data_IF_364227574674
#
_entry.id   IF_364227574674
#
_cell.length_a   1.000
_cell.length_b   1.000
_cell.length_c   1.000
_cell.angle_alpha   90.00
_cell.angle_beta   90.00
_cell.angle_gamma   90.00
#
_symmetry.space_group_name_H-M   'P 1'
#
loop_
_entity.id
_entity.type
_entity.pdbx_description
1 polymer ?
#
# COMPACT_ATOMS: atom_id res chain seq x y z
N UNK A 1 -21.80 -20.52 -8.65
CA UNK A 1 -23.07 -19.78 -8.20
C UNK A 1 -23.16 -19.42 -7.20
N UNK A 2 -23.24 -17.56 -7.77
CA UNK A 2 -23.31 -16.62 -6.90
C UNK A 2 -24.20 -16.48 -5.54
N UNK A 3 -24.49 -16.83 -4.38
CA UNK A 3 -25.12 -16.50 -3.37
C UNK A 3 -26.39 -15.47 -4.13
N UNK A 4 -27.37 -15.98 -3.38
CA UNK A 4 -28.33 -14.73 -3.74
C UNK A 4 -28.42 -13.50 -3.21
N UNK A 5 -28.97 -12.51 -3.66
CA UNK A 5 -28.60 -11.43 -2.61
C UNK A 5 -29.70 -11.37 -1.40
N UNK A 6 -29.12 -10.82 -0.52
CA UNK A 6 -29.83 -11.28 0.97
C UNK A 6 -30.90 -9.97 1.01
N UNK A 7 -32.03 -10.87 0.78
CA UNK A 7 -33.31 -9.55 1.26
C UNK A 7 -33.19 -9.30 2.27
N UNK A 8 -32.72 -8.67 2.85
CA UNK A 8 -32.41 -7.78 4.15
C UNK A 8 -33.79 -6.55 4.42
N UNK A 9 -34.55 -6.53 5.17
CA UNK A 9 -35.18 -4.74 5.32
C UNK A 9 -33.99 -4.10 5.32
N UNK A 10 -34.50 -2.72 4.31
CA UNK A 10 -33.60 -1.53 4.47
C UNK A 10 -33.17 -0.72 6.26
N UNK A 11 -34.08 -1.45 7.06
CA UNK A 11 -34.08 -0.71 8.30
C UNK A 11 -32.59 -0.66 9.07
N UNK A 12 -32.36 0.15 9.04
CA UNK A 12 -31.10 0.01 10.62
C UNK A 12 -31.47 0.66 11.73
N UNK A 13 -31.79 -0.22 12.46
CA UNK A 13 -32.29 0.17 13.91
C UNK A 13 -31.40 0.72 14.86
N UNK A 14 -30.92 1.94 15.94
CA UNK A 14 -30.33 2.16 16.84
C UNK A 14 -31.12 2.61 18.28
N UNK A 15 -30.26 1.54 19.25
CA UNK A 15 -30.88 1.30 20.33
C UNK A 15 -29.89 1.81 21.48
N UNK A 16 -30.65 2.53 22.33
CA UNK A 16 -29.41 2.82 23.30
C UNK A 16 -30.31 2.85 24.87
N UNK A 17 -29.57 2.50 26.09
CA UNK A 17 -30.42 2.72 27.52
C UNK A 17 -29.86 3.85 28.11
N UNK A 18 -28.97 4.70 27.87
CA UNK A 18 -28.61 5.97 28.19
C UNK A 18 -28.92 7.30 27.40
N UNK A 19 -28.76 8.02 27.90
CA UNK A 19 -29.02 9.85 27.49
C UNK A 19 -27.76 9.91 26.52
N UNK A 20 -26.64 9.36 26.64
CA UNK A 20 -25.22 9.42 25.80
C UNK A 20 -25.76 9.07 24.82
N UNK A 21 -25.71 7.71 25.08
CA UNK A 21 -25.90 6.69 23.83
C UNK A 21 -26.72 7.38 22.41
N UNK A 22 -28.28 7.70 23.32
CA UNK A 22 -29.47 8.38 22.54
C UNK A 22 -29.14 9.47 22.13
N UNK A 23 -28.05 10.13 22.27
CA UNK A 23 -27.44 11.50 21.55
C UNK A 23 -26.79 10.66 19.76
N UNK A 24 -25.74 10.04 20.80
CA UNK A 24 -24.98 9.46 19.56
C UNK A 24 -25.78 8.69 18.75
N UNK A 25 -26.68 7.88 18.77
CA UNK A 25 -27.60 7.06 18.10
C UNK A 25 -27.97 8.62 16.89
N UNK A 26 -28.37 9.52 17.71
CA UNK A 26 -29.58 10.50 16.97
C UNK A 26 -28.04 10.98 15.87
N UNK A 27 -27.26 11.31 16.67
CA UNK A 27 -26.02 11.39 15.02
C UNK A 27 -25.56 11.06 14.64
N UNK A 28 -25.33 9.79 14.58
CA UNK A 28 -25.07 8.58 13.53
C UNK A 28 -26.38 8.42 12.53
N UNK A 29 -27.71 8.50 13.34
CA UNK A 29 -29.19 8.81 11.95
C UNK A 29 -29.10 9.42 11.19
N UNK A 30 -28.57 10.44 11.42
CA UNK A 30 -28.45 11.84 10.55
C UNK A 30 -27.32 11.70 9.49
N UNK A 31 -26.51 10.77 9.62
CA UNK A 31 -25.34 10.53 8.78
C UNK A 31 -25.58 9.44 8.08
N UNK A 32 -26.18 8.37 8.63
CA UNK A 32 -26.55 7.00 8.03
C UNK A 32 -27.90 7.06 7.02
N UNK A 33 -29.18 7.96 6.67
CA UNK A 33 -29.49 8.20 6.16
C UNK A 33 -31.29 8.20 6.67
N UNK A 34 -32.42 8.42 6.10
CA UNK A 34 -33.89 7.96 6.27
C UNK A 34 -34.16 6.67 6.64
N UNK A 35 -32.95 5.62 6.27
CA UNK A 35 -33.59 4.17 6.58
C UNK A 35 -32.95 4.15 8.03
N UNK A 36 -32.46 5.04 8.99
CA UNK A 36 -31.94 4.74 10.05
C UNK A 36 -33.21 5.44 11.06
N UNK A 37 -33.39 4.25 12.14
CA UNK A 37 -34.48 4.93 12.74
C UNK A 37 -33.76 4.60 14.35
N UNK A 38 -34.04 5.64 15.48
CA UNK A 38 -33.57 5.59 16.94
C UNK A 38 -35.10 5.09 17.35
N UNK A 39 -35.43 3.65 17.97
CA UNK A 39 -36.53 4.00 18.61
C UNK A 39 -36.60 4.50 19.89
N UNK A 40 -38.10 4.84 20.51
CA UNK A 40 -38.42 5.22 21.90
C UNK A 40 -38.80 4.11 22.73
N UNK A 41 -38.07 4.26 23.92
CA UNK A 41 -38.30 3.38 25.14
C UNK A 41 -37.21 2.44 25.01
N UNK A 42 -37.70 1.26 26.57
CA UNK A 42 -36.56 0.56 26.76
C UNK A 42 -35.97 -0.68 25.67
N UNK A 43 -34.55 -1.10 25.33
CA UNK A 43 -34.17 -1.40 24.20
C UNK A 43 -34.75 -2.38 24.03
N UNK A 44 -34.80 -3.56 25.26
CA UNK A 44 -35.14 -5.55 24.57
C UNK A 44 -36.55 -5.05 23.96
N UNK A 45 -37.50 -4.65 24.83
CA UNK A 45 -38.73 -4.56 23.77
C UNK A 45 -39.17 -3.93 22.34
N UNK A 46 -37.72 -2.92 22.14
CA UNK A 46 -37.67 -2.15 20.83
C UNK A 46 -37.28 -2.72 19.99
N UNK A 47 -36.06 -3.58 20.35
CA UNK A 47 -35.41 -4.54 19.52
C UNK A 47 -36.20 -6.09 18.99
N UNK A 48 -36.65 -6.43 19.93
CA UNK A 48 -37.87 -7.56 19.78
C UNK A 48 -38.76 -7.27 18.99
N UNK A 49 -39.74 -5.69 19.15
CA UNK A 49 -40.35 -5.52 17.99
C UNK A 49 -40.09 -5.42 16.53
N UNK A 50 -38.78 -4.78 16.48
CA UNK A 50 -38.51 -4.38 15.59
C UNK A 50 -37.45 -5.44 14.46
N UNK A 51 -36.76 -6.75 15.13
CA UNK A 51 -35.86 -7.72 14.90
C UNK A 51 -36.46 -7.72 13.47
N UNK A 52 -37.32 -8.39 13.21
CA UNK A 52 -38.62 -9.24 11.74
C UNK A 52 -38.28 -8.37 10.73
N UNK A 53 -37.86 -6.86 11.03
CA UNK A 53 -38.17 -5.65 9.92
C UNK A 53 -36.36 -4.91 9.61
N UNK A 54 -35.40 -5.67 10.65
CA UNK A 54 -34.13 -4.87 10.50
C UNK A 54 -33.19 -5.40 9.22
N UNK A 55 -32.66 -4.75 8.82
CA UNK A 55 -31.65 -4.96 7.86
C UNK A 55 -30.08 -5.19 8.67
N UNK A 56 -29.86 -4.37 9.89
CA UNK A 56 -29.29 -3.99 10.73
C UNK A 56 -29.81 -3.63 12.28
N UNK A 57 -28.66 -3.85 12.89
CA UNK A 57 -29.21 -3.07 14.67
C UNK A 57 -27.69 -2.75 15.09
N UNK A 58 -27.42 -1.09 15.58
CA UNK A 58 -26.55 -0.93 15.98
C UNK A 58 -27.12 -0.57 17.56
N UNK A 59 -26.04 -1.03 18.27
CA UNK A 59 -26.84 -1.27 20.07
C UNK A 59 -25.50 -0.09 20.72
N UNK A 60 -25.50 0.64 21.14
CA UNK A 60 -24.95 1.79 22.66
C UNK A 60 -25.17 1.21 23.15
N UNK A 61 -24.55 -0.09 23.67
CA UNK A 61 -24.24 -1.18 24.91
C UNK A 61 -23.15 -1.75 24.74
N UNK A 62 -22.32 -1.61 26.14
CA UNK A 62 -21.15 -2.66 25.87
C UNK A 62 -21.48 -4.03 25.84
N UNK A 63 -20.58 -4.65 24.87
CA UNK A 63 -20.71 -5.99 24.01
C UNK A 63 -21.36 -6.80 24.97
N UNK A 64 -20.79 -7.09 26.10
CA UNK A 64 -21.96 -8.01 26.64
C UNK A 64 -23.47 -7.81 27.06
N UNK A 65 -23.35 -6.97 26.98
CA UNK A 65 -24.83 -6.82 26.81
C UNK A 65 -26.18 -6.95 25.79
N UNK A 66 -25.08 -6.10 24.71
CA UNK A 66 -25.45 -6.11 23.14
C UNK A 66 -25.62 -8.15 23.25
N UNK A 67 -24.77 -8.33 23.28
CA UNK A 67 -24.85 -10.16 22.78
C UNK A 67 -26.07 -10.97 23.90
N UNK A 68 -26.03 -10.40 25.09
CA UNK A 68 -27.45 -11.29 25.81
C UNK A 68 -28.75 -10.66 25.37
N UNK A 69 -28.98 -8.88 24.94
CA UNK A 69 -30.10 -8.72 24.27
C UNK A 69 -30.56 -8.95 22.91
N UNK A 70 -29.43 -9.74 21.95
CA UNK A 70 -29.45 -10.19 20.85
C UNK A 70 -29.82 -11.84 21.08
N UNK A 71 -28.80 -12.71 21.88
CA UNK A 71 -29.13 -14.43 21.96
C UNK A 71 -30.32 -14.83 21.46
N UNK A 72 -31.08 -14.21 22.20
CA UNK A 72 -32.98 -14.72 22.17
C UNK A 72 -34.01 -14.62 20.98
N UNK A 73 -33.19 -13.73 20.15
CA UNK A 73 -33.70 -13.56 18.94
C UNK A 73 -33.04 -14.29 17.55
N UNK A 74 -31.91 -14.38 17.76
CA UNK A 74 -30.85 -15.28 16.82
C UNK A 74 -31.78 -16.41 15.81
N UNK A 75 -31.79 -17.10 15.08
CA UNK A 75 -32.50 -17.84 14.30
C UNK A 75 -31.24 -18.44 13.39
N UNK A 76 -30.80 -17.70 12.37
CA UNK A 76 -30.21 -18.14 11.65
C UNK A 76 -28.74 -17.13 10.65
N UNK A 77 -28.03 -17.62 9.96
CA UNK A 77 -26.67 -16.60 9.65
C UNK A 77 -27.61 -16.00 8.25
N UNK A 78 -28.34 -16.17 7.48
CA UNK A 78 -28.97 -15.59 6.69
C UNK A 78 -30.19 -15.15 6.64
N UNK A 79 -31.05 -14.53 7.75
CA UNK A 79 -31.62 -14.43 7.98
C UNK A 79 -31.78 -13.44 9.15
N UNK A 80 -30.86 -13.41 9.97
CA UNK A 80 -30.63 -12.68 11.11
C UNK A 80 -30.45 -11.06 10.44
N UNK A 81 -30.23 -9.96 11.40
CA UNK A 81 -29.94 -8.76 10.69
C UNK A 81 -28.21 -8.54 11.21
N UNK A 82 -28.01 -7.60 10.52
CA UNK A 82 -26.39 -7.49 10.87
C UNK A 82 -26.57 -6.46 12.29
N UNK A 83 -25.29 -7.14 13.35
CA UNK A 83 -25.10 -6.40 14.74
C UNK A 83 -23.98 -5.94 14.72
N UNK A 84 -24.16 -4.40 14.96
CA UNK A 84 -22.64 -4.12 15.77
C UNK A 84 -23.38 -3.19 16.99
N UNK A 85 -22.24 -3.33 17.75
CA UNK A 85 -21.83 -3.22 19.17
C UNK A 85 -20.78 -1.35 19.32
N UNK A 86 -21.69 -1.00 20.29
CA UNK A 86 -20.77 0.74 20.11
C UNK A 86 -19.97 0.44 21.48
N UNK A 87 -18.94 0.43 22.10
CA UNK A 87 -18.46 -0.21 23.55
C UNK A 87 -17.28 0.50 23.40
N UNK A 88 -17.06 1.72 24.30
CA UNK A 88 -15.89 2.54 24.68
C UNK A 88 -15.47 2.95 23.13
N UNK A 89 -14.39 2.80 23.05
CA UNK A 89 -13.61 3.37 21.65
C UNK A 89 -14.07 2.25 20.41
N UNK A 90 -14.61 1.38 20.61
CA UNK A 90 -15.15 0.39 19.39
C UNK A 90 -16.28 0.81 18.58
N UNK A 91 -16.34 0.36 17.76
CA UNK A 91 -17.71 -0.23 17.27
C UNK A 91 -17.34 -1.79 16.63
N UNK A 92 -18.15 -2.75 16.89
CA UNK A 92 -17.71 -3.64 17.36
C UNK A 92 -18.99 -4.98 15.91
N UNK A 93 -18.84 -5.69 14.95
CA UNK A 93 -19.46 -6.43 14.11
C UNK A 93 -19.54 -7.60 15.10
N UNK A 94 -21.14 -8.04 15.58
CA UNK A 94 -20.94 -9.50 16.23
C UNK A 94 -21.38 -10.30 15.15
N UNK A 95 -22.39 -10.28 14.48
CA UNK A 95 -23.11 -11.24 13.97
C UNK A 95 -23.53 -9.89 12.28
N UNK A 96 -23.76 -11.66 11.95
CA UNK A 96 -24.61 -10.96 9.89
C UNK A 96 -24.08 -9.91 8.89
N UNK A 97 -22.82 -10.11 8.91
CA UNK A 97 -21.77 -9.66 7.83
C UNK A 97 -21.98 -7.81 8.24
N UNK A 98 -22.03 -7.32 9.40
CA UNK A 98 -22.21 -6.12 9.99
C UNK A 98 -20.44 -5.53 9.78
N UNK A 99 -19.68 -6.16 8.92
CA UNK A 99 -18.38 -5.25 9.01
C UNK A 99 -18.37 -3.80 8.45
N UNK A 100 -19.10 -3.66 7.44
CA UNK A 100 -19.00 -2.53 6.44
C UNK A 100 -20.00 -1.08 7.34
N UNK A 101 -20.90 -1.68 8.15
CA UNK A 101 -21.49 -0.90 8.98
C UNK A 101 -20.66 -0.71 10.41
N UNK A 102 -20.35 -1.42 10.47
CA UNK A 102 -19.22 -1.34 12.16
C UNK A 102 -17.74 -0.16 11.57
N UNK A 103 -17.48 -0.26 10.01
CA UNK A 103 -16.75 0.72 10.07
C UNK A 103 -17.19 2.62 9.79
N UNK A 104 -18.54 2.31 8.86
CA UNK A 104 -19.04 3.32 8.74
C UNK A 104 -19.76 3.73 9.86
N UNK A 105 -20.07 3.39 11.25
CA UNK A 105 -20.29 3.76 12.58
C UNK A 105 -18.60 4.10 13.25
N UNK A 106 -17.90 3.62 13.47
CA UNK A 106 -16.85 3.50 13.83
C UNK A 106 -15.81 5.10 13.04
N UNK A 107 -16.11 5.36 11.71
CA UNK A 107 -15.44 6.62 11.13
C UNK A 107 -16.80 7.77 11.75
N UNK A 108 -18.28 7.82 12.02
CA UNK A 108 -18.78 8.98 11.95
C UNK A 108 -18.40 8.86 13.48
N UNK A 109 -18.34 8.20 13.99
CA UNK A 109 -18.43 8.26 15.77
C UNK A 109 -16.81 8.79 16.26
N UNK A 110 -15.80 8.69 15.48
CA UNK A 110 -14.42 8.50 15.58
C UNK A 110 -13.46 7.39 16.64
N UNK A 111 -14.34 6.15 16.04
CA UNK A 111 -13.92 5.15 17.32
C UNK A 111 -13.13 4.42 16.03
N UNK A 112 -12.61 2.56 16.51
CA UNK A 112 -12.37 1.88 15.89
C UNK A 112 -13.31 0.60 15.67
N UNK A 113 -12.94 -0.06 14.14
CA UNK A 113 -13.85 -0.76 13.59
C UNK A 113 -13.28 -1.84 14.34
N UNK A 114 -13.98 -2.67 14.61
CA UNK A 114 -14.13 -4.36 14.73
C UNK A 114 -14.37 -5.15 13.97
N UNK A 115 -13.94 -5.74 13.26
CA UNK A 115 -14.88 -6.44 11.97
C UNK A 115 -14.54 -8.37 12.30
N UNK A 116 -15.58 -8.73 11.63
CA UNK A 116 -15.35 -10.35 11.89
C UNK A 116 -15.33 -11.42 10.40
N UNK A 117 -15.26 -10.52 9.62
CA UNK A 117 -14.94 -10.87 8.29
C UNK A 117 -13.53 -11.25 8.04
N UNK A 118 -12.73 -12.33 7.85
CA UNK A 118 -11.07 -12.29 7.29
C UNK A 118 -10.71 -10.77 6.23
N UNK A 119 -9.23 -10.68 6.64
CA UNK A 119 -9.13 -9.21 5.63
C UNK A 119 -9.70 -9.91 4.39
N UNK A 120 -10.04 -9.52 3.12
CA UNK A 120 -10.50 -9.76 1.93
C UNK A 120 -9.08 -9.19 1.27
N UNK A 121 -7.97 -8.60 1.61
CA UNK A 121 -6.83 -8.63 0.85
C UNK A 121 -6.39 -10.14 0.84
N UNK A 122 -5.96 -10.29 -0.05
CA UNK A 122 -4.58 -11.63 -0.29
C UNK A 122 -3.49 -11.08 -0.04
N UNK A 123 -1.95 -12.20 0.49
CA UNK A 123 -0.94 -11.65 0.47
C UNK A 123 -0.28 -10.58 -0.76
N UNK A 124 -0.83 -10.95 -2.04
CA UNK A 124 -0.69 -10.44 -3.00
C UNK A 124 -0.96 -8.80 -3.16
N UNK A 125 -2.12 -8.89 -3.01
CA UNK A 125 -3.22 -7.42 -2.89
C UNK A 125 -2.14 -6.68 -2.16
N UNK A 126 -1.82 -7.02 -0.56
CA UNK A 126 -1.26 -6.48 0.11
C UNK A 126 0.32 -6.31 -0.65
N UNK A 127 0.80 -7.09 -1.06
CA UNK A 127 2.95 -6.70 -1.68
C UNK A 127 2.15 -5.58 -2.77
N UNK A 128 1.15 -5.74 -3.24
CA UNK A 128 0.74 -4.91 -4.80
C UNK A 128 0.57 -3.60 -4.09
N UNK A 129 -0.28 -3.47 -2.94
CA UNK A 129 -0.43 -2.02 -2.74
C UNK A 129 1.08 -1.40 -1.67
N UNK A 130 1.96 -2.44 -0.72
CA UNK A 130 3.03 -2.04 -0.58
C UNK A 130 4.16 -1.32 -1.43
N UNK A 131 4.21 -2.06 -2.67
CA UNK A 131 4.67 -1.40 -3.49
C UNK A 131 4.45 -0.61 -4.61
N UNK A 132 3.33 0.12 -4.41
CA UNK A 132 2.35 1.22 -5.10
C UNK A 132 2.86 0.18 -6.60
N UNK A 133 2.50 -1.24 -6.62
CA UNK A 133 2.60 -1.76 -8.30
C UNK A 133 1.18 -2.25 -8.68
N UNK A 134 1.36 -2.25 -10.46
CA UNK A 134 0.62 -2.97 -10.91
C UNK A 134 0.43 -4.40 -11.23
N UNK A 135 -0.08 -5.32 -11.10
CA UNK A 135 -0.05 -6.42 -11.32
C UNK A 135 -0.62 -7.09 -13.30
N UNK A 136 0.06 -7.96 -13.33
CA UNK A 136 -0.30 -8.35 -15.18
C UNK A 136 -0.89 -9.77 -14.53
N UNK A 137 -1.34 -10.61 -15.14
CA UNK A 137 -2.05 -11.77 -15.15
C UNK A 137 -3.23 -12.07 -14.51
N UNK A 138 -3.57 -13.27 -13.37
CA UNK A 138 -4.70 -13.78 -12.84
C UNK A 138 -4.24 -13.16 -11.07
N UNK A 139 -4.36 -12.29 -11.00
CA UNK A 139 -3.49 -11.73 -9.69
C UNK A 139 -4.70 -12.02 -8.30
N UNK A 140 -5.97 -12.34 -8.61
CA UNK A 140 -7.29 -12.54 -7.88
C UNK A 140 -6.80 -14.17 -7.69
N UNK A 141 -7.23 -14.97 -8.76
CA UNK A 141 -6.83 -16.08 -8.48
C UNK A 141 -5.35 -16.58 -8.16
N UNK A 142 -3.67 -16.22 -8.44
CA UNK A 142 -2.88 -16.19 -7.33
C UNK A 142 -3.01 -16.06 -5.88
N UNK A 143 -3.12 -15.18 -5.75
CA UNK A 143 -3.74 -14.22 -4.37
C UNK A 143 -4.36 -14.96 -3.53
N UNK A 144 -5.75 -15.84 -4.26
CA UNK A 144 -6.22 -17.23 -3.45
C UNK A 144 -5.69 -18.22 -3.21
N UNK A 145 -4.85 -18.30 -4.31
CA UNK A 145 -4.27 -19.69 -4.33
C UNK A 145 -2.87 -19.77 -3.17
N UNK A 146 -2.25 -18.11 -2.85
CA UNK A 146 -1.59 -18.14 -1.87
C UNK A 146 -1.98 -17.94 -0.45
N UNK A 147 -3.25 -17.80 -0.22
CA UNK A 147 -3.89 -17.27 0.85
C UNK A 147 -4.41 -18.95 1.36
N UNK A 148 -4.88 -20.10 0.29
CA UNK A 148 -5.17 -21.62 0.19
C UNK A 148 -3.70 -22.45 0.69
N UNK A 149 -2.86 -21.88 0.80
CA UNK A 149 -1.67 -22.44 1.58
C UNK A 149 -0.94 -23.22 -0.05
N UNK A 150 -1.20 -23.22 -1.27
CA UNK A 150 -0.82 -23.60 -2.48
C UNK A 150 0.63 -22.87 -3.00
N UNK A 151 1.72 -23.99 -3.00
CA UNK A 151 2.86 -23.50 -3.43
C UNK A 151 3.15 -22.47 -4.80
N UNK A 152 3.49 -21.40 -4.33
CA UNK A 152 3.98 -20.11 -5.12
C UNK A 152 5.33 -19.76 -5.12
N UNK A 153 5.89 -20.32 -6.35
CA UNK A 153 7.54 -19.49 -6.44
C UNK A 153 7.47 -17.63 -6.71
N UNK A 154 8.37 -16.91 -5.73
CA UNK A 154 8.86 -15.70 -6.00
C UNK A 154 9.52 -15.26 -7.03
N UNK A 155 10.14 -14.88 -7.97
CA UNK A 155 10.76 -14.29 -8.19
C UNK A 155 11.17 -12.65 -8.50
N UNK A 156 12.17 -12.26 -7.85
CA UNK A 156 12.40 -10.30 -6.90
C UNK A 156 13.77 -10.14 -7.50
N UNK A 157 13.98 -10.29 -8.98
CA UNK A 157 15.53 -9.66 -9.45
C UNK A 157 15.94 -8.48 -9.19
N UNK A 158 14.66 -7.59 -9.17
CA UNK A 158 15.14 -6.15 -8.70
C UNK A 158 15.76 -6.24 -6.88
N UNK A 159 15.60 -7.04 -6.30
CA UNK A 159 15.64 -7.18 -4.94
C UNK A 159 15.08 -6.63 -3.81
N UNK A 160 13.85 -6.30 -4.19
CA UNK A 160 12.92 -5.30 -3.40
C UNK A 160 12.76 -6.33 -1.67
N UNK A 161 12.70 -4.82 -0.59
CA UNK A 161 12.94 -5.51 0.67
C UNK A 161 11.28 -5.49 1.08
N UNK A 162 10.91 -7.06 1.02
CA UNK A 162 9.66 -7.72 1.11
C UNK A 162 9.30 -8.50 2.69
N UNK A 163 8.21 -7.76 3.15
CA UNK A 163 7.19 -8.21 4.16
C UNK A 163 7.90 -9.48 4.45
N UNK A 164 7.64 -10.33 5.59
CA UNK A 164 7.72 -11.61 5.81
C UNK A 164 6.05 -12.04 4.74
N UNK A 165 6.40 -13.12 4.15
CA UNK A 165 5.74 -13.70 3.51
C UNK A 165 5.03 -15.17 3.97
N UNK A 166 3.88 -15.59 3.67
CA UNK A 166 3.92 -17.00 4.24
C UNK A 166 4.76 -18.16 3.68
N UNK A 167 4.74 -19.41 3.81
CA UNK A 167 5.78 -20.52 4.20
C UNK A 167 5.57 -21.12 2.91
N UNK A 168 4.33 -21.15 2.16
CA UNK A 168 4.17 -21.81 0.48
C UNK A 168 4.51 -20.51 -0.38
N UNK A 169 5.07 -19.16 0.01
CA UNK A 169 5.71 -18.37 -1.29
C UNK A 169 7.22 -18.84 -1.01
N UNK A 170 7.62 -19.46 -1.62
CA UNK A 170 8.68 -20.12 -2.04
C UNK A 170 9.76 -19.37 -2.77
N UNK A 171 11.13 -19.24 -2.85
CA UNK A 171 12.01 -18.57 -4.05
C UNK A 171 11.69 -19.18 -5.62
N UNK A 172 12.26 -18.41 -6.21
CA UNK A 172 12.41 -19.01 -7.85
C UNK A 172 13.27 -20.29 -7.96
N UNK A 173 13.08 -21.42 -8.41
CA UNK A 173 13.23 -22.42 -8.97
C UNK A 173 12.94 -23.82 -8.44
N UNK A 174 11.94 -23.00 -7.44
CA UNK A 174 11.07 -24.22 -7.02
C UNK A 174 9.79 -24.67 -6.99
N UNK A 175 9.16 -25.94 -7.46
CA UNK A 175 8.16 -26.60 -8.04
C UNK A 175 6.74 -26.06 -7.67
N UNK A 176 5.92 -24.93 -8.09
CA UNK A 176 5.17 -24.19 -7.54
C UNK A 176 4.18 -24.38 -8.71
N UNK A 177 2.95 -24.38 -8.51
CA UNK A 177 1.63 -24.02 -9.40
C UNK A 177 1.34 -22.54 -10.17
N UNK A 178 2.16 -21.63 -9.49
CA UNK A 178 1.77 -20.62 -9.55
C UNK A 178 3.33 -19.60 -9.45
N UNK A 179 3.48 -18.23 -10.60
CA UNK A 179 4.94 -17.85 -10.04
C UNK A 179 4.32 -16.16 -9.76
N UNK A 180 5.17 -15.82 -9.01
CA UNK A 180 4.82 -14.07 -9.13
C UNK A 180 6.51 -13.52 -9.58
N UNK A 181 6.47 -12.96 -10.44
CA UNK A 181 7.41 -12.18 -11.10
C UNK A 181 7.62 -10.76 -10.72
N UNK A 182 8.67 -10.22 -9.89
CA UNK A 182 8.56 -8.54 -9.91
C UNK A 182 9.49 -8.46 -10.52
N UNK A 183 9.05 -7.28 -11.63
CA UNK A 183 10.24 -7.03 -12.59
C UNK A 183 9.27 -6.16 -13.35
N UNK A 184 10.27 -4.74 -13.90
CA UNK A 184 9.60 -3.71 -14.11
C UNK A 184 10.47 -4.00 -16.02
N UNK A 185 10.63 -5.14 -16.04
CA UNK A 185 10.38 -5.55 -17.32
C UNK A 185 9.55 -6.03 -18.41
N UNK A 186 8.91 -6.23 -19.52
CA UNK A 186 8.50 -6.84 -20.35
C UNK A 186 9.33 -8.35 -20.49
N UNK A 187 8.56 -9.46 -20.48
CA UNK A 187 9.28 -10.66 -20.59
C UNK A 187 9.73 -10.67 -22.09
N UNK A 188 10.13 -11.67 -22.28
CA UNK A 188 10.83 -11.99 -23.90
C UNK A 188 9.94 -13.38 -24.18
N UNK A 189 8.85 -13.88 -23.23
CA UNK A 189 7.94 -14.99 -23.76
C UNK A 189 6.67 -14.57 -23.20
N UNK A 190 5.50 -15.17 -23.59
CA UNK A 190 4.67 -14.76 -23.16
C UNK A 190 4.39 -15.60 -21.71
N UNK A 191 3.71 -14.85 -21.07
CA UNK A 191 3.31 -15.33 -19.86
C UNK A 191 2.64 -16.44 -19.57
N UNK A 192 2.74 -17.52 -18.80
CA UNK A 192 2.17 -18.67 -18.73
C UNK A 192 0.49 -18.15 -17.89
N UNK A 193 -0.31 -19.05 -17.60
CA UNK A 193 -1.69 -18.91 -17.48
C UNK A 193 -1.65 -18.80 -15.74
N UNK A 194 -0.67 -19.13 -15.10
CA UNK A 194 -0.26 -19.60 -13.83
C UNK A 194 1.35 -18.46 -13.88
N UNK A 195 1.30 -17.53 -14.15
CA UNK A 195 2.33 -16.37 -13.66
C UNK A 195 1.85 -15.14 -13.67
N UNK A 196 1.88 -14.35 -12.70
CA UNK A 196 1.53 -13.27 -12.15
C UNK A 196 3.01 -12.37 -12.39
N UNK A 197 3.18 -11.21 -12.79
CA UNK A 197 3.66 -10.22 -13.10
C UNK A 197 3.77 -9.26 -12.12
N UNK A 198 4.17 -8.80 -10.93
CA UNK A 198 4.18 -7.56 -10.27
C UNK A 198 5.07 -6.14 -10.93
N UNK A 199 4.47 -5.22 -10.69
CA UNK A 199 5.23 -4.35 -12.12
C UNK A 199 5.31 -2.88 -11.01
N UNK A 200 6.54 -3.02 -10.32
CA UNK A 200 6.44 -1.70 -9.43
C UNK A 200 7.29 -0.84 -10.39
N UNK A 201 6.67 0.90 -9.60
CA UNK A 201 7.00 1.97 -10.23
C UNK A 201 8.49 2.82 -10.03
N UNK A 202 9.77 2.12 -10.70
CA UNK A 202 11.02 2.26 -10.79
C UNK A 202 11.64 2.97 -11.98
N UNK A 203 10.75 3.63 -12.60
CA UNK A 203 11.40 4.44 -13.85
C UNK A 203 10.98 5.35 -13.86
N UNK A 204 12.65 6.28 -14.20
CA UNK A 204 12.56 7.48 -14.18
C UNK A 204 12.62 8.05 -15.96
N UNK A 205 11.79 8.58 -16.55
CA UNK A 205 11.83 8.97 -18.09
C UNK A 205 12.75 9.98 -18.16
N UNK A 206 13.89 10.51 -18.52
CA UNK A 206 14.22 11.94 -19.12
C UNK A 206 14.13 12.29 -20.50
N UNK A 207 13.49 13.29 -20.99
CA UNK A 207 13.29 13.39 -22.13
C UNK A 207 14.19 14.93 -22.54
N UNK A 208 14.89 14.66 -23.65
CA UNK A 208 15.30 16.02 -23.79
C UNK A 208 14.38 16.33 -25.48
N UNK A 209 14.24 18.10 -25.55
CA UNK A 209 13.46 17.88 -26.57
C UNK A 209 13.45 19.42 -27.64
N UNK A 210 13.75 19.38 -28.94
CA UNK A 210 13.85 20.88 -29.43
C UNK A 210 12.47 21.30 -29.12
N UNK A 211 12.74 22.90 -29.16
CA UNK A 211 11.32 23.68 -29.41
C UNK A 211 10.03 23.06 -30.47
N UNK A 212 8.81 22.83 -30.54
CA UNK A 212 7.95 22.59 -30.96
C UNK A 212 7.74 21.01 -31.71
N UNK A 213 8.37 20.58 -30.37
CA UNK A 213 7.98 19.01 -29.81
C UNK A 213 6.23 18.86 -30.02
N UNK A 214 6.28 17.19 -30.83
CA UNK A 214 4.77 16.96 -30.43
C UNK A 214 4.74 16.24 -29.44
N UNK A 215 3.66 15.78 -29.07
CA UNK A 215 3.32 14.55 -28.38
C UNK A 215 3.25 13.00 -29.06
N UNK A 216 2.91 13.19 -30.31
CA UNK A 216 3.82 12.04 -31.05
C UNK A 216 4.96 12.02 -31.58
N UNK A 217 5.96 13.13 -31.24
CA UNK A 217 7.20 12.16 -31.34
C UNK A 217 8.00 12.03 -29.75
N UNK A 218 6.91 12.97 -29.09
CA UNK A 218 7.86 12.21 -27.93
C UNK A 218 7.01 10.54 -27.30
N UNK A 219 5.73 10.50 -27.42
CA UNK A 219 5.52 9.05 -27.67
C UNK A 219 5.85 8.10 -28.27
N UNK A 220 6.52 8.21 -29.68
CA UNK A 220 7.03 7.39 -30.96
C UNK A 220 8.40 7.13 -30.07
N UNK A 221 9.08 8.08 -29.34
CA UNK A 221 10.61 7.93 -28.98
C UNK A 221 10.34 6.65 -27.93
N UNK A 222 9.48 7.26 -26.69
CA UNK A 222 9.21 6.28 -25.28
C UNK A 222 8.91 5.07 -25.79
N UNK A 223 7.75 4.57 -27.38
CA UNK A 223 7.75 3.60 -27.52
C UNK A 223 8.56 2.74 -27.52
N UNK A 224 10.08 3.44 -28.39
CA UNK A 224 10.86 2.85 -29.06
C UNK A 224 11.92 2.30 -27.72
N UNK A 225 12.25 3.22 -26.86
CA UNK A 225 12.75 3.15 -25.67
C UNK A 225 12.03 1.68 -24.70
N UNK A 226 10.79 1.67 -24.70
CA UNK A 226 9.94 0.56 -23.86
C UNK A 226 10.56 -0.83 -25.00
N UNK A 227 10.61 -0.21 -26.21
CA UNK A 227 10.69 -2.06 -26.97
C UNK A 227 11.96 -2.12 -26.86
N UNK A 228 12.98 -1.24 -27.28
CA UNK A 228 14.70 -1.56 -27.14
C UNK A 228 15.15 -2.46 -25.18
N UNK A 229 14.79 -1.21 -24.68
CA UNK A 229 14.80 -1.55 -23.19
C UNK A 229 14.12 -2.78 -22.52
N UNK A 230 13.13 -3.60 -23.49
CA UNK A 230 12.38 -4.52 -22.75
C UNK A 230 11.25 -3.70 -21.59
N UNK A 231 11.55 -2.31 -21.31
CA UNK A 231 10.79 -1.77 -20.42
C UNK A 231 9.13 -1.78 -20.57
N UNK A 232 8.98 -1.96 -18.80
CA UNK A 232 7.55 -1.95 -18.92
C UNK A 232 7.03 -0.18 -18.72
N UNK A 233 5.66 0.32 -19.66
CA UNK A 233 5.65 1.55 -19.15
C UNK A 233 4.98 2.17 -18.21
N UNK A 234 4.15 0.68 -17.45
CA UNK A 234 3.30 1.13 -15.71
C UNK A 234 4.61 1.13 -14.70
N UNK A 235 5.90 0.62 -15.22
CA UNK A 235 6.75 0.59 -14.16
C UNK A 235 7.20 2.69 -13.91
N UNK A 236 7.37 3.88 -14.97
CA UNK A 236 7.44 5.05 -14.87
C UNK A 236 6.65 5.46 -13.90
N UNK A 237 7.58 5.94 -12.81
CA UNK A 237 7.37 6.72 -11.56
C UNK A 237 7.46 8.24 -11.58
N UNK A 238 8.46 9.02 -12.70
CA UNK A 238 8.01 10.18 -12.87
C UNK A 238 8.57 9.92 -14.60
N UNK A 239 8.47 11.65 -15.22
CA UNK A 239 9.04 12.12 -16.17
C UNK A 239 10.18 13.25 -15.54
N UNK A 240 10.72 13.35 -16.14
CA UNK A 240 11.91 14.31 -16.10
C UNK A 240 12.69 15.22 -17.07
N UNK A 241 12.87 16.50 -17.23
CA UNK A 241 13.46 17.29 -18.46
C UNK A 241 14.16 18.66 -17.87
N UNK A 242 14.79 19.29 -18.66
CA UNK A 242 15.26 20.52 -18.31
C UNK A 242 14.16 21.80 -17.72
N UNK A 243 14.20 22.51 -17.07
CA UNK A 243 13.13 23.35 -16.29
C UNK A 243 12.36 24.31 -16.99
N UNK A 244 13.06 24.32 -18.11
CA UNK A 244 12.34 25.50 -19.55
C UNK A 244 11.72 25.04 -19.86
N UNK A 245 11.32 23.20 -19.84
CA UNK A 245 10.93 22.35 -21.01
C UNK A 245 9.73 21.85 -19.97
N UNK A 246 9.08 22.08 -18.82
CA UNK A 246 8.07 21.68 -18.09
C UNK A 246 6.78 21.74 -18.37
N UNK A 247 7.38 23.04 -19.14
CA UNK A 247 6.04 23.90 -19.96
C UNK A 247 5.56 23.65 -21.00
N UNK A 248 6.71 22.63 -22.14
CA UNK A 248 6.43 22.62 -23.54
C UNK A 248 5.36 21.46 -23.72
N UNK A 249 4.47 22.15 -24.47
CA UNK A 249 2.88 21.83 -24.57
C UNK A 249 3.72 20.36 -25.15
N UNK A 250 4.07 19.57 -26.78
CA UNK A 250 4.48 18.40 -26.88
C UNK A 250 4.80 17.33 -25.47
N UNK A 251 5.68 17.71 -24.94
CA UNK A 251 5.82 16.89 -23.48
C UNK A 251 4.93 16.78 -22.76
N UNK A 252 4.14 17.79 -21.91
CA UNK A 252 3.39 17.97 -21.25
C UNK A 252 1.71 16.92 -21.30
N UNK A 253 1.53 17.36 -23.11
CA UNK A 253 0.45 16.46 -23.58
C UNK A 253 0.64 14.77 -23.74
N UNK A 254 1.94 14.56 -24.16
CA UNK A 254 2.98 13.34 -24.18
C UNK A 254 2.49 12.45 -22.33
N UNK A 255 3.25 13.20 -21.30
CA UNK A 255 2.92 12.78 -20.42
C UNK A 255 1.28 12.57 -19.93
N UNK A 256 0.59 13.28 -20.33
CA UNK A 256 -0.78 13.33 -19.63
C UNK A 256 -1.34 12.10 -20.56
N UNK A 257 -0.98 12.26 -22.00
CA UNK A 257 -1.72 10.75 -22.87
C UNK A 257 -1.33 9.72 -22.17
N UNK A 258 0.16 9.53 -21.66
CA UNK A 258 1.09 8.33 -21.22
C UNK A 258 -0.21 8.18 -19.77
N UNK A 259 -1.05 9.15 -19.22
CA UNK A 259 -0.91 9.36 -17.33
C UNK A 259 -2.39 8.49 -18.24
N UNK A 260 -3.03 8.83 -19.04
CA UNK A 260 -4.25 8.29 -19.47
C UNK A 260 -4.90 7.15 -19.34
N UNK A 261 -3.48 6.65 -20.53
CA UNK A 261 -3.67 4.94 -20.82
C UNK A 261 -2.90 4.46 -19.57
N UNK A 262 -2.39 4.61 -18.39
CA UNK A 262 -1.56 4.10 -17.63
C UNK A 262 -2.55 3.74 -16.20
N UNK A 263 -3.53 4.65 -16.09
CA UNK A 263 -4.48 5.04 -15.13
C UNK A 263 -3.71 5.77 -14.16
N UNK A 264 -2.90 6.44 -14.39
CA UNK A 264 -1.99 7.15 -13.47
C UNK A 264 -1.46 8.68 -13.47
N UNK A 265 -2.69 10.02 -13.51
CA UNK A 265 -2.87 11.42 -13.49
C UNK A 265 -2.00 12.32 -12.73
N UNK A 266 -1.27 11.37 -11.59
CA UNK A 266 -0.59 12.03 -11.04
C UNK A 266 1.14 12.16 -10.69
N UNK A 267 1.28 11.44 -12.16
CA UNK A 267 2.60 11.07 -12.30
C UNK A 267 3.30 12.46 -12.89
N UNK A 268 4.28 12.79 -11.64
CA UNK A 268 5.30 14.26 -12.04
C UNK A 268 6.17 14.20 -12.94
N UNK A 269 6.15 15.44 -13.79
CA UNK A 269 6.99 16.01 -14.79
C UNK A 269 7.87 16.57 -13.99
N UNK A 270 9.30 16.39 -13.54
CA UNK A 270 10.17 17.03 -12.83
C UNK A 270 10.90 17.81 -13.85
N UNK A 271 11.22 19.59 -13.56
CA UNK A 271 12.14 20.21 -13.84
C UNK A 271 13.39 20.08 -13.21
N UNK A 272 14.88 20.21 -14.08
CA UNK A 272 15.81 20.40 -13.47
C UNK A 272 16.68 21.71 -14.12
N UNK A 273 17.58 22.63 -13.61
CA UNK A 273 18.29 23.68 -13.80
C UNK A 273 19.36 22.91 -14.50
N UNK A 274 19.66 24.01 -16.10
CA UNK A 274 20.79 23.62 -16.91
C UNK A 274 22.27 23.38 -16.38
N UNK A 275 22.99 24.12 -15.25
CA UNK A 275 23.91 23.93 -14.47
C UNK A 275 23.78 22.33 -13.58
N UNK A 276 22.72 22.27 -13.14
CA UNK A 276 22.57 20.71 -12.20
C UNK A 276 22.79 19.27 -13.34
N UNK A 277 22.43 19.80 -14.50
CA UNK A 277 22.06 18.58 -15.27
C UNK A 277 23.29 18.73 -15.86
N UNK A 278 24.56 19.90 -16.32
CA UNK A 278 25.61 19.74 -16.82
C UNK A 278 26.68 18.65 -16.19
N UNK A 279 26.53 18.68 -14.71
CA UNK A 279 27.53 18.02 -13.92
C UNK A 279 27.07 16.29 -14.11
N UNK A 280 26.08 15.78 -14.05
CA UNK A 280 25.59 14.80 -13.83
C UNK A 280 26.30 14.24 -15.15
N UNK A 281 26.99 12.89 -15.02
CA UNK A 281 27.83 11.79 -15.60
C UNK A 281 26.83 10.98 -16.57
N UNK A 282 27.19 11.31 -17.81
CA UNK A 282 26.20 10.62 -18.44
C UNK A 282 27.02 9.67 -19.64
N UNK A 283 26.41 8.57 -20.17
CA UNK A 283 26.98 7.42 -20.61
C UNK A 283 27.35 7.88 -22.31
N UNK A 284 26.47 8.58 -22.85
CA UNK A 284 26.47 9.12 -24.15
C UNK A 284 26.48 10.50 -24.11
N UNK A 285 27.50 11.45 -23.61
CA UNK A 285 27.53 12.86 -24.12
C UNK A 285 27.30 12.99 -25.58
N UNK A 286 27.07 14.25 -25.69
CA UNK A 286 26.98 15.09 -26.85
C UNK A 286 27.28 16.16 -27.22
N UNK A 287 28.28 16.95 -27.38
CA UNK A 287 28.64 18.28 -27.84
C UNK A 287 27.16 18.95 -27.48
N UNK A 288 26.77 19.90 -26.96
CA UNK A 288 25.65 20.78 -27.01
C UNK A 288 25.99 22.15 -27.02
N UNK A 289 25.29 22.90 -27.94
CA UNK A 289 25.73 24.85 -27.67
C UNK A 289 24.88 25.06 -26.18
N UNK A 290 24.55 24.09 -25.63
CA UNK A 290 23.89 25.07 -23.97
C UNK A 290 24.43 24.08 -22.73
N UNK A 291 25.79 23.14 -22.83
CA UNK A 291 27.10 23.23 -22.26
C UNK A 291 26.60 21.79 -21.10
N UNK A 292 25.45 20.81 -21.77
CA UNK A 292 24.48 19.68 -21.28
C UNK A 292 24.76 19.15 -21.95
N UNK A 293 25.58 17.88 -21.77
CA UNK A 293 25.99 16.53 -22.58
C UNK A 293 25.21 15.63 -22.50
N UNK A 294 23.99 15.36 -22.35
CA UNK A 294 22.83 15.19 -22.30
C UNK A 294 21.52 15.51 -21.61
N UNK A 295 20.56 16.10 -22.03
CA UNK A 295 19.53 16.58 -21.32
C UNK A 295 18.62 15.02 -20.77
N UNK A 296 18.32 14.28 -21.52
CA UNK A 296 17.63 13.00 -21.81
C UNK A 296 18.05 12.22 -20.47
N UNK A 297 19.52 12.17 -20.49
CA UNK A 297 20.24 10.74 -19.71
C UNK A 297 20.16 11.21 -17.95
N UNK A 298 20.75 12.86 -18.22
CA UNK A 298 20.91 13.34 -16.91
C UNK A 298 19.61 13.86 -16.20
N UNK A 299 18.79 14.23 -16.92
CA UNK A 299 17.50 14.61 -15.93
C UNK A 299 17.27 13.10 -15.38
N UNK A 300 17.01 12.08 -16.72
CA UNK A 300 16.30 10.66 -16.06
C UNK A 300 17.38 10.09 -14.89
N UNK A 301 18.85 10.58 -14.56
CA UNK A 301 19.36 10.13 -13.72
C UNK A 301 19.53 10.97 -12.28
N UNK A 302 19.22 12.57 -12.65
CA UNK A 302 18.82 13.40 -11.46
C UNK A 302 17.88 13.26 -10.74
N UNK A 303 16.60 13.19 -11.67
CA UNK A 303 15.27 12.78 -11.26
C UNK A 303 15.37 10.94 -10.41
N UNK A 304 15.55 10.12 -11.04
CA UNK A 304 16.29 8.90 -10.35
C UNK A 304 16.60 9.18 -8.45
N UNK A 305 18.02 9.80 -8.89
CA UNK A 305 18.61 9.83 -7.62
C UNK A 305 17.74 10.74 -5.88
N UNK A 306 17.46 12.19 -7.15
CA UNK A 306 16.17 12.37 -6.12
C UNK A 306 15.09 11.70 -5.67
N UNK A 307 14.45 11.29 -6.47
CA UNK A 307 13.80 9.85 -5.53
C UNK A 307 13.56 8.79 -4.92
N UNK A 308 15.11 8.29 -5.24
CA UNK A 308 15.95 7.11 -4.16
C UNK A 308 16.62 7.37 -3.06
N UNK A 309 16.09 9.03 -2.68
CA UNK A 309 16.73 9.41 -1.44
C UNK A 309 17.90 9.14 -1.11
N UNK A 310 19.09 8.71 -2.13
CA UNK A 310 20.16 8.78 -1.75
C UNK A 310 20.85 7.21 -2.12
N UNK A 311 19.54 6.73 -3.14
CA UNK A 311 19.82 5.18 -3.74
C UNK A 311 20.33 4.87 -4.57
N UNK A 312 20.65 3.92 -4.77
CA UNK A 312 21.21 3.39 -6.16
C UNK A 312 20.76 3.40 -7.03
N UNK A 313 21.20 3.99 -8.36
CA UNK A 313 20.30 4.17 -9.36
C UNK A 313 21.35 4.19 -10.80
N UNK A 314 20.78 3.16 -12.13
CA UNK A 314 21.05 3.08 -13.05
C UNK A 314 20.91 3.53 -14.37
N UNK A 315 21.23 3.20 -15.42
CA UNK A 315 20.53 3.37 -16.50
C UNK A 315 19.71 2.44 -17.06
N UNK A 316 18.32 2.09 -17.39
CA UNK A 316 17.84 1.62 -17.37
C UNK A 316 18.00 0.66 -19.03
N UNK A 317 17.88 1.89 -19.61
CA UNK A 317 17.61 1.23 -21.10
C UNK A 317 18.67 2.39 -21.64
N UNK A 318 19.44 2.00 -23.14
CA UNK A 318 20.24 2.98 -23.57
C UNK A 318 19.26 4.36 -24.01
N UNK A 319 19.85 5.40 -24.72
CA UNK A 319 18.83 6.27 -25.10
C UNK A 319 18.28 6.09 -26.40
N UNK A 320 17.34 6.57 -26.62
CA UNK A 320 16.48 6.65 -27.88
C UNK A 320 16.39 8.30 -28.76
N UNK A 321 16.94 8.26 -29.82
CA UNK A 321 16.73 9.47 -30.35
C UNK A 321 15.79 9.49 -31.44
N UNK A 322 15.00 9.89 -31.30
CA UNK A 322 13.52 10.22 -32.29
C UNK A 322 14.08 12.10 -33.10
N UNK A 323 12.79 12.48 -33.68
CA UNK A 323 13.43 13.18 -34.65
C UNK A 323 13.51 14.93 -34.12
N UNK A 324 12.52 15.23 -32.76
CA UNK A 324 12.83 16.20 -31.89
C UNK A 324 12.69 16.07 -30.44
N UNK A 325 12.79 14.64 -30.10
CA UNK A 325 12.36 14.23 -28.85
C UNK A 325 13.77 13.04 -28.99
N UNK A 326 14.65 13.32 -27.66
CA UNK A 326 15.38 12.19 -26.60
C UNK A 326 14.95 11.34 -25.79
N UNK A 327 14.57 10.76 -25.69
CA UNK A 327 14.23 9.89 -24.22
C UNK A 327 15.70 9.00 -23.44
N UNK A 328 15.81 9.03 -22.57
CA UNK A 328 16.58 7.92 -21.82
C UNK A 328 15.56 7.50 -20.10
N UNK A 329 15.97 6.21 -19.84
CA UNK A 329 15.47 5.52 -18.57
C UNK A 329 16.70 5.55 -17.72
N UNK A 330 15.94 6.19 -16.19
CA UNK A 330 17.15 5.89 -15.34
C UNK A 330 16.46 4.82 -14.70
N UNK A 331 16.66 3.94 -13.51
CA UNK A 331 16.00 2.92 -12.58
C UNK A 331 16.62 3.33 -11.37
N UNK A 332 15.03 3.60 -10.54
CA UNK A 332 15.86 3.33 -9.04
C UNK A 332 15.39 2.16 -8.35
N UNK A 333 16.70 1.87 -8.06
CA UNK A 333 17.42 0.65 -7.10
C UNK A 333 16.28 0.33 -5.95
N UNK A 334 15.97 -0.61 -5.68
CA UNK A 334 15.37 -0.84 -4.45
C UNK A 334 16.27 -1.19 -3.00
N UNK A 335 16.55 -0.79 -1.95
CA UNK A 335 17.03 -0.93 -0.86
C UNK A 335 16.67 -1.59 0.44
N UNK A 336 17.35 -2.29 1.04
CA UNK A 336 16.51 -2.52 2.09
C UNK A 336 16.25 -1.22 3.10
N UNK A 337 15.48 -1.96 3.78
CA UNK A 337 14.55 -0.61 4.48
C UNK A 337 14.64 -1.26 6.33
N UNK A 338 15.34 -0.13 7.14
CA UNK A 338 15.39 0.00 8.22
C UNK A 338 14.50 0.81 9.18
N UNK A 339 13.45 -0.14 9.68
CA UNK A 339 12.40 1.20 10.79
C UNK A 339 13.00 0.99 11.96
N UNK A 340 13.52 2.38 12.55
CA UNK A 340 13.89 2.38 14.18
C UNK A 340 12.02 2.83 14.94
N UNK A 341 12.14 2.12 15.44
CA UNK A 341 10.48 1.90 16.03
C UNK A 341 10.69 1.67 17.80
N UNK A 342 10.38 3.33 18.12
CA UNK A 342 10.10 3.23 19.63
C UNK A 342 8.74 2.68 20.28
N UNK A 343 8.58 1.63 21.10
CA UNK A 343 7.19 1.48 21.29
C UNK A 343 6.48 2.12 22.32
N UNK A 344 7.24 3.04 23.16
CA UNK A 344 6.40 3.79 24.17
C UNK A 344 6.47 3.37 24.86
N UNK A 345 6.17 4.09 26.66
CA UNK A 345 6.47 3.45 27.90
C UNK A 345 5.52 2.20 28.58
N UNK A 346 4.91 1.46 27.95
CA UNK A 346 4.34 0.39 27.96
C UNK A 346 2.03 0.04 27.69
N UNK A 347 2.28 0.44 26.96
CA UNK A 347 0.99 -0.53 26.63
C UNK A 347 0.42 -0.09 25.02
N UNK A 348 -0.21 -0.93 24.20
CA UNK A 348 -0.42 -1.18 23.04
C UNK A 348 -1.18 0.19 22.74
N UNK A 349 -1.79 0.71 23.15
CA UNK A 349 -2.57 2.06 23.25
C UNK A 349 -1.23 3.24 22.96
N UNK A 350 -0.11 2.66 23.82
CA UNK A 350 0.79 4.04 23.22
C UNK A 350 1.72 3.92 22.11
N UNK A 351 1.15 2.63 20.97
CA UNK A 351 1.94 2.70 19.59
C UNK A 351 1.15 3.20 18.92
N UNK A 352 1.96 3.98 17.68
CA UNK A 352 1.42 4.41 16.38
C UNK A 352 0.89 3.64 16.03
N UNK A 353 0.17 4.10 15.14
CA UNK A 353 -0.46 3.17 13.36
C UNK A 353 1.00 3.11 12.47
N UNK A 354 1.71 3.86 12.89
CA UNK A 354 2.83 4.25 11.67
C UNK A 354 3.90 3.28 12.19
N UNK A 355 4.17 2.92 13.74
CA UNK A 355 4.67 1.56 14.36
C UNK A 355 4.64 0.17 13.82
N UNK A 356 2.99 0.13 13.98
CA UNK A 356 2.27 -1.01 13.47
C UNK A 356 2.90 -1.36 12.13
N UNK A 357 2.26 -0.41 11.34
CA UNK A 357 2.47 -0.75 9.75
C UNK A 357 4.21 -0.81 9.29
N UNK A 358 4.89 -0.47 9.67
CA UNK A 358 6.89 -0.82 9.64
C UNK A 358 6.53 -2.11 10.47
N UNK A 359 6.18 -2.72 11.12
CA UNK A 359 6.24 -3.54 11.73
C UNK A 359 5.69 -4.77 10.86
N UNK A 360 4.42 -4.69 10.49
CA UNK A 360 4.06 -5.57 9.46
C UNK A 360 5.11 -5.64 8.39
N UNK A 361 5.31 -4.45 7.53
CA UNK A 361 6.32 -4.37 6.73
C UNK A 361 7.51 -5.27 6.73
N UNK A 362 7.81 -5.45 8.16
CA UNK A 362 9.25 -6.39 8.15
C UNK A 362 8.90 -8.02 7.80
N UNK A 363 9.60 -8.23 7.45
CA UNK A 363 10.61 -9.72 7.72
C UNK A 363 11.41 -10.31 8.42
N UNK A 364 12.25 -9.33 9.18
CA UNK A 364 13.44 -9.14 10.14
C UNK A 364 12.58 -8.09 11.18
N UNK A 365 12.55 -9.06 12.71
CA UNK A 365 12.39 -7.79 13.49
C UNK A 365 13.58 -8.50 14.70
N UNK A 366 14.67 -6.84 14.88
CA UNK A 366 15.30 -6.76 15.88
C UNK A 366 15.33 -6.33 17.42
N UNK A 367 15.55 -6.69 18.14
CA UNK A 367 15.65 -6.05 19.23
C UNK A 367 15.39 -7.03 20.68
N UNK A 368 15.26 -6.34 21.71
CA UNK A 368 15.12 -6.77 23.04
C UNK A 368 14.15 -8.34 23.05
N UNK A 369 14.00 -9.33 23.72
CA UNK A 369 12.84 -10.16 24.14
C UNK A 369 11.38 -9.41 24.65
N UNK A 370 11.86 -8.44 25.39
CA UNK A 370 10.62 -7.90 26.21
C UNK A 370 10.02 -6.98 24.92
N UNK A 371 10.51 -6.21 24.23
CA UNK A 371 10.13 -5.71 23.26
C UNK A 371 9.26 -6.37 22.05
N UNK A 372 10.01 -7.34 21.89
CA UNK A 372 9.32 -8.21 20.71
C UNK A 372 8.05 -9.10 21.24
N UNK A 373 8.15 -9.65 22.20
CA UNK A 373 7.01 -10.04 23.02
C UNK A 373 5.44 -8.93 22.63
N UNK A 374 6.25 -7.40 23.29
CA UNK A 374 4.86 -6.86 23.36
C UNK A 374 4.59 -6.34 21.69
N UNK A 375 4.82 -6.91 20.37
CA UNK A 375 4.40 -6.76 18.93
C UNK A 375 4.33 -8.05 18.32
N UNK A 376 4.81 -9.24 19.14
CA UNK A 376 4.33 -10.07 18.51
C UNK A 376 2.95 -9.98 17.65
N UNK A 377 1.86 -9.80 18.37
CA UNK A 377 0.87 -10.28 17.53
C UNK A 377 0.88 -9.10 16.17
N UNK A 378 1.67 -8.35 15.84
CA UNK A 378 1.27 -7.86 14.83
C UNK A 378 2.32 -8.56 13.47
N UNK A 379 3.14 -9.29 14.46
CA UNK A 379 4.31 -9.90 12.89
C UNK A 379 3.19 -10.94 12.36
N UNK A 380 3.62 -10.90 11.12
CA UNK A 380 3.35 -11.96 9.83
C UNK A 380 3.56 -12.52 10.05
N UNK A 381 3.49 -14.41 9.74
CA UNK A 381 3.75 -15.19 9.53
C UNK A 381 4.92 -15.34 9.18
N UNK A 382 6.13 -15.87 9.42
CA UNK A 382 7.11 -16.18 8.59
C UNK A 382 8.28 -15.14 9.04
N UNK A 383 7.58 -14.17 9.51
CA UNK A 383 8.76 -13.18 10.66
C UNK A 383 9.73 -13.96 11.45
N UNK A 384 11.40 -13.51 10.63
CA UNK A 384 12.56 -13.86 11.52
C UNK A 384 12.51 -12.83 13.02
N UNK A 385 12.76 -13.65 14.17
CA UNK A 385 12.85 -12.34 15.12
C UNK A 385 14.81 -12.92 15.14
N UNK A 386 15.52 -11.49 15.73
CA UNK A 386 16.80 -11.88 15.85
C UNK A 386 17.16 -10.55 17.61
N UNK A 387 18.61 -11.23 18.23
CA UNK A 387 18.67 -9.91 18.70
C UNK A 387 19.76 -8.83 18.39
N UNK A 388 20.37 -9.13 17.52
CA UNK A 388 21.25 -8.09 16.74
C UNK A 388 21.50 -8.11 14.48
N UNK A 389 22.03 -7.17 14.32
CA UNK A 389 22.24 -7.30 13.09
C UNK A 389 21.62 -6.97 12.13
N UNK A 390 20.55 -5.67 13.01
CA UNK A 390 19.79 -4.45 12.10
C UNK A 390 19.88 -3.94 11.25
N UNK A 391 21.67 -3.47 11.22
CA UNK A 391 21.79 -2.48 10.14
C UNK A 391 22.28 -3.36 8.97
N UNK A 392 22.93 -4.30 9.19
CA UNK A 392 24.14 -5.51 8.47
C UNK A 392 22.57 -5.79 7.87
N UNK A 393 21.41 -6.59 7.71
CA UNK A 393 20.57 -6.83 7.29
C UNK A 393 20.00 -5.72 6.19
N UNK A 394 19.50 -4.81 6.88
CA UNK A 394 19.35 -3.67 6.09
C UNK A 394 19.90 -3.20 4.70
N UNK A 395 21.26 -3.50 5.10
CA UNK A 395 22.20 -2.85 4.13
C UNK A 395 22.58 -4.06 3.05
N UNK A 396 21.49 -5.67 3.27
CA UNK A 396 21.74 -6.52 2.50
C UNK A 396 20.88 -6.83 1.49
N UNK A 397 19.44 -5.76 1.94
CA UNK A 397 18.12 -5.34 1.38
C UNK A 397 17.10 -6.20 1.95
N UNK A 398 17.08 -6.49 3.39
CA UNK A 398 16.32 -6.85 3.71
C UNK A 398 15.76 -5.57 4.44
N UNK A 399 13.59 -6.44 4.76
CA UNK A 399 13.00 -5.23 5.39
C UNK A 399 13.38 -5.70 6.93
N UNK A 400 13.25 -4.67 7.49
CA UNK A 400 14.08 -4.69 9.18
C UNK A 400 13.47 -3.73 9.95
N UNK A 401 13.02 -4.04 11.43
CA UNK A 401 12.47 -3.55 12.21
C UNK A 401 13.27 -3.47 12.90
N UNK A 402 13.87 -2.40 13.72
CA UNK A 402 14.18 -2.68 15.04
C UNK A 402 13.95 -1.80 15.68
N UNK A 403 13.41 -2.63 17.22
CA UNK A 403 12.39 -2.38 18.37
C UNK A 403 13.41 -1.76 19.46
N UNK A 404 12.55 -0.69 20.32
CA UNK A 404 13.19 -0.51 21.85
C UNK A 404 12.18 0.28 22.50
N UNK A 405 12.40 0.11 23.52
CA UNK A 405 11.24 0.89 24.68
C UNK A 405 11.42 2.39 24.55
N UNK A 406 10.59 2.89 24.45
CA UNK A 406 10.67 4.49 25.15
C UNK A 406 10.46 5.08 23.24
N UNK A 407 11.10 5.98 23.22
CA UNK A 407 11.96 6.98 22.38
C UNK A 407 12.33 6.49 20.78
N UNK A 408 12.47 4.94 21.13
CA UNK A 408 13.08 3.97 20.22
C UNK A 408 14.68 3.60 19.95
N UNK A 409 15.15 3.04 18.72
CA UNK A 409 16.91 3.16 19.16
C UNK A 409 17.57 3.66 18.05
N UNK A 410 18.46 4.04 18.43
CA UNK A 410 19.61 5.25 17.83
C UNK A 410 20.67 4.58 16.81
N UNK A 411 21.16 4.71 15.83
CA UNK A 411 21.72 3.90 15.03
C UNK A 411 23.17 5.26 15.38
N UNK A 412 24.10 4.27 15.14
CA UNK A 412 25.37 5.05 14.43
C UNK A 412 25.76 5.38 13.46
N UNK A 413 26.11 6.10 12.86
CA UNK A 413 26.22 6.67 11.46
C UNK A 413 25.54 6.46 10.23
N UNK A 414 25.99 6.84 8.90
CA UNK A 414 25.10 6.82 7.85
C UNK A 414 24.83 5.04 7.73
N UNK A 415 23.30 5.19 7.61
CA UNK A 415 22.82 3.07 7.06
C UNK A 415 22.63 3.15 5.62
N UNK A 416 23.45 2.15 4.88
CA UNK A 416 23.46 1.98 3.38
C UNK A 416 21.97 1.37 2.78
N UNK A 417 20.41 2.19 4.20
CA UNK A 417 19.49 1.26 3.23
C UNK A 417 18.05 2.37 3.79
N UNK A 418 16.96 2.21 3.19
CA UNK A 418 16.26 3.33 4.05
C UNK A 418 15.75 3.27 5.14
N UNK A 419 15.75 4.45 5.75
CA UNK A 419 15.89 4.69 6.87
C UNK A 419 14.53 5.36 7.88
N UNK A 420 13.54 5.14 8.26
CA UNK A 420 12.27 5.29 8.70
C UNK A 420 12.46 5.37 10.37
N UNK A 421 12.26 6.21 10.61
CA UNK A 421 11.99 6.44 11.97
C UNK A 421 11.04 6.92 12.75
N UNK A 422 10.19 6.07 13.36
CA UNK A 422 9.14 6.43 14.10
C UNK A 422 9.60 6.27 15.77
N UNK A 423 9.82 7.67 15.99
CA UNK A 423 9.40 7.90 17.31
C UNK A 423 8.32 7.56 18.66
N UNK A 424 8.80 6.74 19.39
CA UNK A 424 7.31 6.21 20.17
C UNK A 424 6.92 7.31 21.08
N UNK A 425 5.77 7.47 21.72
CA UNK A 425 5.64 8.15 22.93
C UNK A 425 6.27 8.47 23.90
N UNK A 426 6.75 9.36 24.59
CA UNK A 426 7.78 9.27 25.52
C UNK A 426 6.93 9.28 26.89
N UNK A 427 6.51 8.85 27.97
CA UNK A 427 5.82 9.07 28.93
C UNK A 427 6.32 10.71 29.61
N UNK A 428 5.51 11.44 29.25
CA UNK A 428 5.54 12.77 29.68
C UNK A 428 3.79 13.31 29.82
N UNK A 429 3.12 13.12 30.74
CA UNK A 429 1.83 13.66 31.11
C UNK A 429 2.15 14.30 32.69
#
# INVERSE_FOLDING_TARGET
>A
MAPPPRQGGSVIGLFASTERGRAQAKELAAFLGPDAVVPDGPVAPALRRMWPVLGSAVLFEGSETAIRLVAPLLRDERSDPGVVCVDGAFAIALLGGADALAQRVADVLGRTAVTTAPPTASPLDELLELLDATAEGDAVACGEAMRAGEPVALANPLGFPLPALPDNVLPAGHEAAWTVLLDDRVPRTELGDHVVRVIPRTLVIGIGASAGVTSTDVSGALAKLAADGRLDLRAVRAFATLDRKTEEPGIVDAVEDWGFWHGSTTTPLLGYPGEELAVIPVPNPVELAIGIPSVAEAAALRGAAELSAGGRVEIAAEKVKGARATVAAARVLPRGRLALIGLGPGGADDRTPRAEAELRRASVVVGPPECVDQVRHLLRPGTSVRADGAVRLAEQGVAVALVAPDAGPVVAGPVHADVVRVTGVTGQL
#
